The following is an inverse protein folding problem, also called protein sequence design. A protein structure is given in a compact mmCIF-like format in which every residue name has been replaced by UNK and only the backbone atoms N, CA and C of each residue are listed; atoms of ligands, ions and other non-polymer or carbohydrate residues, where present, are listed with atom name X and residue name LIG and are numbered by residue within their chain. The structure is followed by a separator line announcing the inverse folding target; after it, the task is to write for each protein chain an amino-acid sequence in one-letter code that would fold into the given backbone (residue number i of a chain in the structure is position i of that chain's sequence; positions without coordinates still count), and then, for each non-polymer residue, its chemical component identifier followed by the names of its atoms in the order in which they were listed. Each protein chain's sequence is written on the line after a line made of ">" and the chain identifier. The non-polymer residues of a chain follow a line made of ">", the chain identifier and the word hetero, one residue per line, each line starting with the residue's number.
data_IF_400297419449
#
_entry.id   IF_400297419449
#
_cell.length_a   1.000
_cell.length_b   1.000
_cell.length_c   1.000
_cell.angle_alpha   90.00
_cell.angle_beta   90.00
_cell.angle_gamma   90.00
#
_symmetry.space_group_name_H-M   'P 1'
#
loop_
_entity.id
_entity.type
_entity.pdbx_description
1 polymer ?
#
# COMPACT_ATOMS: atom_id res chain seq x y z
N UNK A 1 30.33 -3.87 -8.67
CA UNK A 1 29.34 -5.13 -8.97
C UNK A 1 28.86 -6.03 -8.52
N UNK A 2 29.17 -6.17 -6.83
CA UNK A 2 27.97 -6.51 -5.99
C UNK A 2 26.58 -6.51 -5.78
N UNK A 3 26.14 -4.81 -5.90
CA UNK A 3 25.23 -4.26 -5.96
C UNK A 3 24.38 -4.58 -7.13
N UNK A 4 25.07 -4.71 -8.28
CA UNK A 4 24.31 -4.99 -9.40
C UNK A 4 23.60 -6.23 -9.33
N UNK A 5 24.48 -7.01 -9.07
CA UNK A 5 24.27 -8.63 -9.08
C UNK A 5 23.12 -8.97 -7.58
N UNK A 6 23.12 -8.21 -6.75
CA UNK A 6 21.87 -8.24 -5.61
C UNK A 6 20.67 -7.40 -5.95
N UNK A 7 20.40 -6.37 -6.55
CA UNK A 7 19.27 -5.91 -7.33
C UNK A 7 18.89 -6.81 -8.70
N UNK A 8 19.83 -7.71 -9.39
CA UNK A 8 19.32 -9.03 -10.48
C UNK A 8 18.60 -9.84 -9.47
N UNK A 9 19.09 -10.09 -8.60
CA UNK A 9 18.71 -11.42 -7.83
C UNK A 9 17.37 -10.99 -7.24
N UNK A 10 17.00 -9.80 -6.37
CA UNK A 10 16.30 -9.30 -5.65
C UNK A 10 15.44 -9.22 -6.81
N UNK A 11 15.25 -8.91 -7.84
CA UNK A 11 14.98 -8.68 -9.10
C UNK A 11 13.71 -9.39 -9.17
N UNK A 12 14.62 -10.77 -10.00
CA UNK A 12 14.41 -11.87 -10.05
C UNK A 12 13.39 -12.95 -9.14
N UNK A 13 13.61 -12.75 -7.66
CA UNK A 13 13.08 -13.59 -6.74
C UNK A 13 11.65 -12.99 -6.75
N UNK A 14 11.67 -11.57 -6.89
CA UNK A 14 10.53 -11.14 -6.72
C UNK A 14 9.55 -11.10 -7.99
N UNK A 15 10.05 -10.86 -8.87
CA UNK A 15 9.24 -11.08 -10.12
C UNK A 15 8.74 -12.68 -9.84
N UNK A 16 9.57 -13.96 -9.75
CA UNK A 16 9.06 -14.65 -9.65
C UNK A 16 8.14 -14.96 -8.50
N UNK A 17 8.06 -15.14 -7.19
CA UNK A 17 7.36 -15.09 -6.59
C UNK A 17 5.82 -14.17 -6.56
N UNK A 18 5.95 -12.81 -7.42
CA UNK A 18 4.55 -12.59 -8.32
C UNK A 18 3.84 -13.12 -9.10
N UNK A 19 4.92 -13.76 -10.29
CA UNK A 19 4.12 -14.31 -11.27
C UNK A 19 3.62 -15.75 -11.06
N UNK A 20 4.09 -16.47 -9.75
CA UNK A 20 3.86 -18.08 -9.53
C UNK A 20 2.34 -17.69 -8.91
N UNK A 21 1.88 -16.70 -8.18
CA UNK A 21 0.26 -16.50 -7.77
C UNK A 21 -0.61 -16.25 -9.05
N UNK A 22 -0.12 -15.32 -9.85
CA UNK A 22 -1.15 -14.95 -11.12
C UNK A 22 -1.51 -16.29 -11.46
N UNK A 23 -0.26 -16.83 -12.42
CA UNK A 23 -0.30 -18.15 -13.28
C UNK A 23 -1.66 -19.27 -12.48
N UNK A 24 -1.09 -19.49 -11.38
CA UNK A 24 -1.43 -20.74 -10.32
C UNK A 24 -3.32 -20.25 -9.92
N UNK A 25 -3.36 -19.22 -9.32
CA UNK A 25 -5.12 -18.37 -9.23
C UNK A 25 -5.19 -17.94 -10.72
N UNK A 26 -5.09 -18.05 -11.28
CA UNK A 26 -5.59 -17.48 -12.53
C UNK A 26 -6.54 -18.54 -13.67
N UNK A 27 -5.93 -19.44 -12.95
CA UNK A 27 -6.60 -20.61 -14.06
C UNK A 27 -7.66 -22.01 -12.79
N UNK A 28 -7.33 -21.06 -11.70
CA UNK A 28 -8.16 -22.17 -10.26
C UNK A 28 -9.74 -21.31 -9.41
N UNK A 29 -9.74 -20.34 -9.90
CA UNK A 29 -11.12 -19.44 -9.08
C UNK A 29 -12.15 -20.12 -9.91
N UNK A 30 -12.71 -21.40 -10.14
CA UNK A 30 -13.55 -21.52 -10.61
C UNK A 30 -15.04 -21.99 -9.07
N UNK A 31 -14.57 -21.53 -8.20
CA UNK A 31 -15.50 -21.83 -7.04
C UNK A 31 -16.32 -20.62 -6.73
N UNK A 32 -17.49 -20.41 -6.80
CA UNK A 32 -17.93 -19.16 -6.67
C UNK A 32 -17.91 -18.57 -5.04
N UNK A 33 -18.03 -19.72 -4.58
CA UNK A 33 -17.60 -19.22 -2.47
C UNK A 33 -16.54 -18.88 -2.25
N UNK A 34 -15.12 -18.83 -2.86
CA UNK A 34 -14.00 -18.81 -2.98
C UNK A 34 -13.53 -17.49 -3.52
N UNK A 35 -13.86 -17.33 -4.53
CA UNK A 35 -13.80 -15.54 -5.14
C UNK A 35 -14.31 -14.78 -4.62
N UNK A 36 -15.76 -15.36 -3.76
CA UNK A 36 -16.29 -13.93 -3.00
C UNK A 36 -15.63 -13.61 -1.89
N UNK A 37 -14.71 -14.45 -1.20
CA UNK A 37 -13.94 -14.44 0.08
C UNK A 37 -12.79 -13.31 -0.36
N UNK A 38 -12.12 -13.90 -1.68
CA UNK A 38 -10.60 -13.26 -2.26
C UNK A 38 -11.08 -12.09 -2.69
N UNK A 39 -12.82 -11.49 -3.04
CA UNK A 39 -12.92 -10.15 -3.08
C UNK A 39 -12.76 -9.17 -1.51
N UNK A 40 -13.79 -9.77 -0.77
CA UNK A 40 -13.72 -9.08 0.57
C UNK A 40 -12.54 -9.20 1.13
N UNK A 41 -11.37 -10.18 1.07
CA UNK A 41 -9.86 -9.85 1.84
C UNK A 41 -9.37 -8.48 0.98
N UNK A 42 -8.79 -8.36 -0.47
CA UNK A 42 -7.64 -7.80 -0.70
C UNK A 42 -7.85 -6.25 -0.11
N UNK A 43 -9.40 -5.86 -0.08
CA UNK A 43 -9.38 -4.46 -0.16
C UNK A 43 -9.58 -4.00 1.47
N UNK A 44 -9.96 -4.77 2.13
CA UNK A 44 -10.04 -4.83 3.67
C UNK A 44 -9.26 -5.09 4.50
N UNK A 45 -8.37 -6.11 4.05
CA UNK A 45 -6.97 -6.35 4.35
C UNK A 45 -5.87 -5.01 4.03
N UNK A 46 -5.70 -4.53 2.90
CA UNK A 46 -5.56 -3.19 3.11
C UNK A 46 -5.79 -2.52 3.49
N UNK A 47 -6.68 -2.19 4.01
CA UNK A 47 -7.05 -0.76 4.48
C UNK A 47 -6.76 -1.34 6.38
N UNK A 48 -7.10 -2.51 7.16
CA UNK A 48 -6.82 -3.20 7.83
C UNK A 48 -5.16 -3.46 8.05
N UNK A 49 -4.06 -3.31 6.86
CA UNK A 49 -2.55 -2.88 7.54
C UNK A 49 -2.18 -1.63 7.40
N UNK A 50 -2.77 -1.04 6.82
CA UNK A 50 -2.58 1.07 6.92
C UNK A 50 -3.16 1.56 7.73
N UNK A 51 -3.61 0.89 8.29
CA UNK A 51 -4.57 1.64 9.55
C UNK A 51 -3.37 1.68 11.01
N UNK A 52 -2.55 0.40 11.40
CA UNK A 52 -1.90 0.46 12.31
C UNK A 52 -0.81 1.18 11.85
N UNK A 53 -0.35 1.22 10.39
CA UNK A 53 0.85 1.89 9.99
C UNK A 53 0.94 3.42 9.81
N UNK A 54 -0.20 3.96 9.77
CA UNK A 54 -0.68 5.66 9.85
C UNK A 54 -0.45 6.00 11.33
N UNK A 55 -0.98 4.83 12.32
CA UNK A 55 -0.80 5.07 13.55
C UNK A 55 0.45 5.28 14.93
N UNK A 56 1.09 4.40 13.77
CA UNK A 56 2.79 4.19 14.22
C UNK A 56 3.95 5.06 13.39
N UNK A 57 3.78 5.75 12.92
CA UNK A 57 4.12 6.51 12.43
C UNK A 57 5.57 7.13 13.19
N UNK A 58 4.76 8.10 14.28
CA UNK A 58 5.79 8.52 15.12
C UNK A 58 5.26 8.29 16.72
N UNK A 59 5.97 7.78 17.79
CA UNK A 59 5.26 7.87 19.08
C UNK A 59 5.55 8.82 19.76
N UNK A 60 5.99 10.06 19.63
CA UNK A 60 5.64 10.77 20.28
C UNK A 60 4.57 12.12 19.30
N UNK A 61 4.90 12.01 18.12
CA UNK A 61 3.77 12.54 17.41
C UNK A 61 3.17 11.80 16.51
N UNK A 62 1.79 11.12 17.72
CA UNK A 62 0.57 10.65 16.52
C UNK A 62 0.11 11.48 15.67
N UNK A 63 -0.33 12.86 16.06
CA UNK A 63 -0.99 13.66 15.37
C UNK A 63 -0.51 13.92 13.45
N UNK A 64 0.74 13.71 13.46
CA UNK A 64 0.87 13.91 12.45
C UNK A 64 0.85 13.05 11.06
N UNK A 65 0.86 11.27 11.83
CA UNK A 65 0.26 10.37 11.19
C UNK A 65 -1.39 10.28 10.86
N UNK A 66 -1.81 11.00 11.80
CA UNK A 66 -3.54 11.20 10.94
C UNK A 66 -3.95 12.34 10.88
N UNK A 67 -3.25 13.34 11.22
CA UNK A 67 -3.16 14.37 9.81
C UNK A 67 -2.41 14.23 8.13
N UNK A 68 -1.70 12.91 7.95
CA UNK A 68 -1.60 12.72 6.90
C UNK A 68 -2.89 11.83 6.21
N UNK A 69 -3.26 10.89 7.12
CA UNK A 69 -3.89 10.17 6.55
C UNK A 69 -5.22 10.71 6.23
N UNK A 70 -5.61 11.53 7.50
CA UNK A 70 -7.13 12.38 7.16
C UNK A 70 -7.00 13.39 5.44
N UNK A 71 -5.72 14.40 5.54
CA UNK A 71 -5.87 14.79 4.31
C UNK A 71 -6.01 13.88 3.19
N UNK A 72 -5.11 12.82 3.18
CA UNK A 72 -4.85 11.31 1.89
C UNK A 72 -6.39 10.93 1.46
N UNK A 73 -7.72 11.28 3.05
CA UNK A 73 -8.61 11.15 2.43
C UNK A 73 -9.82 12.07 2.18
N UNK A 74 -9.39 12.98 2.19
CA UNK A 74 -9.87 14.38 1.45
C UNK A 74 -9.55 14.18 0.61
N UNK A 75 -8.85 14.16 0.01
CA UNK A 75 -7.84 14.75 -0.96
C UNK A 75 -8.53 13.54 -1.99
N UNK A 76 -8.51 12.28 -1.84
CA UNK A 76 -9.54 10.96 -2.32
C UNK A 76 -10.92 11.25 -2.51
N UNK A 77 -11.54 11.91 -2.00
CA UNK A 77 -13.00 12.35 -1.58
C UNK A 77 -13.17 13.08 -3.45
N UNK A 78 -12.15 14.07 -3.58
CA UNK A 78 -12.18 15.07 -4.83
C UNK A 78 -12.11 13.63 -6.19
N UNK A 79 -11.95 12.42 -6.06
CA UNK A 79 -11.62 11.62 -7.11
C UNK A 79 -10.21 12.47 -7.99
N UNK A 80 -9.62 13.10 -7.32
CA UNK A 80 -8.04 13.30 -7.97
C UNK A 80 -6.96 11.38 -8.03
N UNK A 81 -6.45 11.72 -8.66
CA UNK A 81 -5.49 10.45 -9.24
C UNK A 81 -4.97 9.93 -7.83
N UNK A 82 -4.80 9.13 -7.59
CA UNK A 82 -3.35 8.20 -6.84
C UNK A 82 -2.56 8.90 -6.52
N UNK A 83 -1.81 9.31 -7.68
CA UNK A 83 -0.43 10.00 -7.55
C UNK A 83 -0.55 11.31 -6.78
N UNK A 84 -1.42 12.16 -7.41
CA UNK A 84 -1.87 13.47 -6.20
C UNK A 84 -2.11 13.49 -5.35
N UNK A 85 -3.02 12.52 -4.45
CA UNK A 85 -3.05 11.88 -3.17
C UNK A 85 -2.27 12.05 -2.59
N UNK A 86 -1.06 10.97 -3.03
CA UNK A 86 0.04 10.55 -2.28
C UNK A 86 0.95 11.60 -1.98
N UNK A 87 1.30 12.54 -3.39
CA UNK A 87 1.96 13.84 -3.28
C UNK A 87 1.40 14.96 -2.19
N UNK A 88 0.58 15.08 -2.26
CA UNK A 88 -0.22 15.74 -1.28
C UNK A 88 -0.40 15.41 0.09
N UNK A 89 -0.24 14.15 0.68
CA UNK A 89 -0.05 13.70 1.59
C UNK A 89 1.49 13.59 2.40
N UNK A 90 1.97 13.67 1.26
CA UNK A 90 3.62 13.53 1.56
C UNK A 90 3.89 14.80 1.81
N UNK A 91 3.61 15.72 0.84
CA UNK A 91 3.90 17.42 1.39
C UNK A 91 3.26 17.81 2.71
N UNK A 92 1.95 17.70 3.01
CA UNK A 92 1.31 17.50 4.28
C UNK A 92 1.91 17.39 5.02
N UNK A 93 2.66 16.14 5.72
CA UNK A 93 3.14 15.36 6.40
C UNK A 93 4.91 16.02 6.02
N UNK A 94 5.29 16.53 5.81
CA UNK A 94 6.66 17.05 5.32
C UNK A 94 6.62 18.43 6.17
N UNK A 95 5.31 19.02 5.97
CA UNK A 95 5.09 20.75 6.42
C UNK A 95 4.90 20.51 8.03
N UNK A 96 4.51 19.41 8.06
CA UNK A 96 4.05 19.31 9.91
C UNK A 96 5.20 19.18 10.20
N UNK A 97 6.26 18.01 9.73
CA UNK A 97 7.69 17.81 10.57
C UNK A 97 8.71 18.73 10.70
N UNK A 98 8.36 20.13 9.96
CA UNK A 98 9.03 21.20 9.46
C UNK A 98 8.81 22.04 10.69
N UNK A 99 7.84 21.64 11.11
CA UNK A 99 7.36 22.86 12.27
C UNK A 99 7.42 22.70 13.60
#
# INVERSE_FOLDING_TARGET
>A
MKIFLLIIGMALVTYFGRVLPVLFLGQKTNRPSVEKFLRLIPYSAMTALVFPGVLSVDKDFMAIGVVGAVTALALSWFNMSITFVVIGAIVVNMLMYAM
#
